data_IF_366145565029
#
_entry.id   IF_366145565029
#
_cell.length_a   1.000
_cell.length_b   1.000
_cell.length_c   1.000
_cell.angle_alpha   90.00
_cell.angle_beta   90.00
_cell.angle_gamma   90.00
#
_symmetry.space_group_name_H-M   'P 1'
#
loop_
_entity.id
_entity.type
_entity.pdbx_description
1 polymer ?
#
# COMPACT_ATOMS: atom_id res chain seq x y z
N UNK A 1 53.98 12.19 4.99
CA UNK A 1 54.83 12.89 4.20
C UNK A 1 55.97 11.42 4.11
N UNK A 2 55.57 10.51 2.76
CA UNK A 2 56.26 8.98 2.55
C UNK A 2 55.53 8.14 3.14
N UNK A 3 55.08 6.74 2.92
CA UNK A 3 55.36 6.27 1.62
C UNK A 3 53.92 5.29 1.20
N UNK A 4 53.87 5.32 -0.15
CA UNK A 4 52.95 5.14 -0.71
C UNK A 4 53.37 3.16 -1.29
N UNK A 5 52.80 2.32 -1.92
CA UNK A 5 52.85 0.91 -2.66
C UNK A 5 53.88 -0.16 -2.04
N UNK A 6 52.37 -1.08 -1.93
CA UNK A 6 52.53 -2.53 -2.52
C UNK A 6 51.08 -2.77 -1.95
N UNK A 7 50.64 -3.40 -3.68
CA UNK A 7 49.79 -4.69 -3.92
C UNK A 7 49.10 -4.20 -4.71
N UNK A 8 49.60 -4.27 -5.64
CA UNK A 8 48.52 -4.71 -7.08
C UNK A 8 49.20 -5.88 -7.78
N UNK A 9 48.60 -6.96 -7.27
CA UNK A 9 48.60 -8.75 -7.93
C UNK A 9 47.68 -9.47 -7.36
N UNK A 10 46.82 -9.73 -7.90
CA UNK A 10 45.91 -10.89 -8.47
C UNK A 10 44.74 -10.41 -9.25
N UNK A 11 44.86 -10.63 -10.81
CA UNK A 11 43.94 -11.00 -11.87
C UNK A 11 44.79 -11.97 -12.35
N UNK A 12 44.61 -13.33 -12.13
CA UNK A 12 44.70 -14.38 -13.32
C UNK A 12 44.70 -16.14 -12.46
N UNK A 13 43.69 -16.68 -12.40
CA UNK A 13 43.53 -17.73 -12.31
C UNK A 13 41.83 -18.63 -12.40
N UNK A 14 41.25 -18.31 -13.31
CA UNK A 14 39.92 -19.45 -13.66
C UNK A 14 39.53 -19.37 -15.06
N UNK A 15 40.19 -19.93 -15.93
CA UNK A 15 39.59 -20.16 -17.72
C UNK A 15 40.17 -21.38 -17.93
N UNK A 16 40.19 -22.45 -17.19
CA UNK A 16 39.98 -24.03 -18.71
C UNK A 16 38.89 -24.47 -17.46
N UNK A 17 37.82 -25.05 -17.87
CA UNK A 17 37.60 -26.64 -18.35
C UNK A 17 36.11 -26.73 -18.20
N UNK A 18 35.35 -27.12 -19.16
CA UNK A 18 35.06 -27.88 -20.08
C UNK A 18 34.13 -28.09 -21.21
N UNK A 19 34.32 -27.82 -22.54
CA UNK A 19 32.89 -27.85 -23.23
C UNK A 19 32.74 -29.59 -23.27
N UNK A 20 31.54 -29.08 -24.79
CA UNK A 20 30.88 -30.51 -24.87
C UNK A 20 29.56 -31.21 -23.84
N UNK A 21 28.08 -30.48 -24.66
CA UNK A 21 27.66 -31.11 -26.01
C UNK A 21 26.41 -30.55 -26.34
N UNK A 22 25.92 -30.24 -27.83
CA UNK A 22 24.41 -29.97 -28.32
C UNK A 22 24.13 -30.92 -28.75
N UNK A 23 22.72 -30.98 -28.98
CA UNK A 23 22.01 -31.43 -29.77
C UNK A 23 20.41 -31.62 -29.55
N UNK A 24 19.46 -31.46 -30.58
CA UNK A 24 17.52 -31.32 -30.46
C UNK A 24 17.07 -31.37 -29.12
N UNK A 25 15.70 -31.09 -29.67
CA UNK A 25 14.86 -31.44 -30.87
C UNK A 25 13.52 -30.06 -30.42
N UNK A 26 13.66 -29.30 -31.21
CA UNK A 26 12.29 -29.04 -32.35
C UNK A 26 10.77 -29.48 -32.13
N UNK A 27 10.15 -28.57 -32.81
CA UNK A 27 8.47 -28.47 -32.95
C UNK A 27 7.61 -27.84 -31.79
N UNK A 28 7.01 -26.72 -32.29
CA UNK A 28 6.32 -26.22 -33.90
C UNK A 28 4.24 -26.56 -33.46
N UNK A 29 4.06 -25.66 -33.89
CA UNK A 29 2.43 -25.64 -33.89
C UNK A 29 1.62 -24.37 -34.24
N UNK A 30 1.22 -24.26 -35.26
CA UNK A 30 0.48 -22.91 -35.17
C UNK A 30 -1.27 -23.54 -36.14
N UNK A 31 -2.05 -22.60 -35.63
CA UNK A 31 -3.32 -21.84 -36.21
C UNK A 31 -4.75 -22.96 -36.42
N UNK A 32 -5.87 -21.90 -36.11
CA UNK A 32 -6.67 -22.47 -37.34
C UNK A 32 -8.18 -22.73 -36.50
N UNK A 33 -9.12 -21.93 -35.89
CA UNK A 33 -10.64 -22.10 -36.49
C UNK A 33 -11.64 -23.06 -36.16
N UNK A 34 -12.53 -23.51 -35.76
CA UNK A 34 -13.72 -22.40 -36.66
C UNK A 34 -15.04 -22.75 -35.63
N UNK A 35 -16.40 -22.09 -35.92
CA UNK A 35 -17.72 -21.97 -35.57
C UNK A 35 -18.23 -23.50 -36.63
N UNK A 36 -19.33 -23.84 -36.01
CA UNK A 36 -21.01 -23.27 -36.50
C UNK A 36 -22.32 -24.22 -35.72
N UNK A 37 -23.05 -24.18 -35.30
CA UNK A 37 -24.25 -24.00 -35.50
C UNK A 37 -25.27 -25.28 -35.66
N UNK A 38 -26.19 -25.39 -35.00
CA UNK A 38 -27.20 -25.88 -35.22
C UNK A 38 -28.38 -27.33 -35.37
N UNK A 39 -29.50 -26.98 -35.10
CA UNK A 39 -30.87 -28.04 -35.11
C UNK A 39 -30.42 -29.52 -34.75
N UNK A 40 -31.49 -29.60 -33.86
CA UNK A 40 -33.45 -30.48 -34.20
C UNK A 40 -33.96 -31.53 -34.55
N UNK A 41 -34.45 -31.86 -34.29
CA UNK A 41 -35.77 -32.64 -34.39
C UNK A 41 -36.08 -33.78 -33.52
N UNK A 42 -37.43 -33.54 -32.58
CA UNK A 42 -38.86 -34.16 -32.59
C UNK A 42 -38.83 -35.80 -32.42
N UNK A 43 -39.73 -36.26 -31.23
CA UNK A 43 -41.13 -36.80 -31.15
C UNK A 43 -41.32 -37.57 -29.79
N UNK A 44 -42.47 -36.36 -29.15
CA UNK A 44 -44.13 -36.55 -29.50
C UNK A 44 -44.20 -38.10 -28.33
N UNK A 45 -45.00 -38.51 -27.65
CA UNK A 45 -45.50 -39.46 -26.75
C UNK A 45 -46.11 -38.77 -25.54
N UNK A 46 -46.95 -38.62 -25.33
CA UNK A 46 -48.17 -38.70 -24.43
C UNK A 46 -48.14 -39.56 -23.57
N UNK A 47 -48.11 -39.29 -22.21
CA UNK A 47 -49.16 -40.10 -21.31
C UNK A 47 -49.27 -39.65 -19.85
N UNK A 48 -50.31 -39.51 -19.32
CA UNK A 48 -50.57 -38.55 -18.13
C UNK A 48 -50.86 -39.66 -17.24
N UNK A 49 -50.11 -39.10 -16.30
CA UNK A 49 -50.57 -39.76 -14.61
C UNK A 49 -50.13 -38.20 -13.86
N UNK A 50 -50.66 -37.67 -12.69
CA UNK A 50 -50.74 -37.77 -11.20
C UNK A 50 -49.83 -36.61 -10.85
N UNK A 51 -50.45 -35.64 -10.60
CA UNK A 51 -50.00 -34.62 -9.34
C UNK A 51 -48.40 -35.13 -8.72
N UNK A 52 -47.97 -33.76 -8.90
CA UNK A 52 -47.40 -33.17 -7.71
C UNK A 52 -46.65 -31.43 -8.31
N UNK A 53 -47.58 -30.32 -7.96
CA UNK A 53 -46.92 -29.17 -7.93
C UNK A 53 -46.31 -28.85 -7.39
N UNK A 54 -44.56 -29.24 -7.48
CA UNK A 54 -43.39 -28.16 -7.18
C UNK A 54 -43.50 -27.08 -7.76
N UNK A 55 -44.23 -26.35 -7.79
CA UNK A 55 -43.65 -24.56 -7.51
C UNK A 55 -42.37 -24.75 -7.16
N UNK A 56 -40.96 -23.94 -8.04
CA UNK A 56 -39.91 -23.93 -8.20
C UNK A 56 -39.98 -22.36 -8.00
N UNK A 57 -39.98 -21.39 -7.10
CA UNK A 57 -40.06 -20.29 -6.28
C UNK A 57 -41.15 -19.65 -5.16
N UNK A 58 -40.89 -19.57 -4.06
CA UNK A 58 -40.17 -18.22 -4.05
C UNK A 58 -38.57 -18.29 -3.17
N UNK A 59 -37.42 -18.26 -4.12
CA UNK A 59 -36.07 -18.01 -2.89
C UNK A 59 -35.86 -16.66 -2.11
N UNK A 60 -36.75 -15.83 -1.71
CA UNK A 60 -36.54 -14.69 -1.56
C UNK A 60 -37.46 -14.41 -0.23
N UNK A 61 -38.03 -15.46 0.63
CA UNK A 61 -37.72 -15.59 2.10
C UNK A 61 -37.11 -15.83 3.25
N UNK A 62 -36.01 -15.61 2.71
CA UNK A 62 -34.91 -15.97 4.14
C UNK A 62 -33.39 -15.37 3.18
N UNK A 63 -33.34 -14.00 3.59
CA UNK A 63 -32.45 -13.81 4.24
C UNK A 63 -32.82 -12.31 5.18
N UNK A 64 -33.77 -12.53 5.82
CA UNK A 64 -34.28 -12.11 7.05
C UNK A 64 -32.82 -11.45 8.55
N UNK A 65 -32.03 -10.94 8.34
CA UNK A 65 -31.59 -10.41 9.16
C UNK A 65 -30.11 -9.61 8.90
N UNK A 66 -30.37 -8.27 8.78
CA UNK A 66 -30.06 -7.11 9.17
C UNK A 66 -28.50 -7.16 9.86
N UNK A 67 -28.48 -7.91 10.65
CA UNK A 67 -27.42 -7.79 12.02
C UNK A 67 -26.51 -8.40 10.89
N UNK A 68 -25.45 -7.64 10.34
CA UNK A 68 -23.95 -8.16 10.41
C UNK A 68 -23.36 -8.73 11.95
N UNK A 69 -22.69 -9.47 12.01
CA UNK A 69 -22.50 -10.08 13.26
C UNK A 69 -20.78 -9.33 14.14
N UNK A 70 -21.69 -7.79 14.39
CA UNK A 70 -20.74 -7.18 15.57
C UNK A 70 -20.51 -7.30 16.57
N UNK A 71 -20.89 -8.69 17.07
CA UNK A 71 -20.40 -9.39 18.47
C UNK A 71 -19.48 -9.53 18.65
N UNK A 72 -18.35 -9.25 17.70
CA UNK A 72 -17.08 -9.80 18.28
C UNK A 72 -15.91 -8.59 17.96
N UNK A 73 -16.38 -7.60 17.89
CA UNK A 73 -15.87 -6.42 17.70
C UNK A 73 -15.65 -5.29 18.43
N UNK A 74 -13.81 -5.54 19.05
CA UNK A 74 -13.80 -4.38 20.02
C UNK A 74 -14.45 -3.09 19.37
N UNK A 75 -15.34 -2.34 20.30
CA UNK A 75 -15.41 -0.46 20.29
C UNK A 75 -14.06 -0.05 20.13
N UNK A 76 -14.20 0.89 19.38
CA UNK A 76 -13.07 1.93 19.23
C UNK A 76 -13.56 2.58 20.43
N UNK A 77 -12.43 2.99 21.01
CA UNK A 77 -12.55 4.27 22.09
C UNK A 77 -11.75 5.71 21.80
N UNK A 78 -11.86 7.09 22.19
CA UNK A 78 -11.20 8.12 22.34
C UNK A 78 -9.89 7.86 22.66
N UNK A 79 -8.77 7.54 22.65
CA UNK A 79 -7.85 7.97 22.89
C UNK A 79 -7.09 9.17 23.21
N UNK A 80 -6.87 9.36 24.24
CA UNK A 80 -6.54 10.42 25.02
C UNK A 80 -4.80 10.69 26.28
N UNK A 81 -4.43 11.46 26.58
CA UNK A 81 -3.28 11.69 27.20
C UNK A 81 -3.20 10.57 28.43
N UNK A 82 -4.63 10.93 28.85
CA UNK A 82 -5.22 10.38 30.85
C UNK A 82 -5.41 8.78 30.01
N UNK A 83 -5.41 8.53 29.13
CA UNK A 83 -5.73 7.07 29.24
C UNK A 83 -4.98 6.08 28.53
N UNK A 84 -4.36 6.24 27.28
CA UNK A 84 -3.21 6.04 25.89
C UNK A 84 -1.61 6.15 26.56
N UNK A 85 -0.93 5.70 27.20
CA UNK A 85 0.06 5.26 27.28
C UNK A 85 1.22 4.41 26.04
N UNK A 86 1.78 5.53 25.67
CA UNK A 86 2.59 4.65 24.53
C UNK A 86 4.21 4.74 24.81
N UNK A 87 4.76 2.95 24.40
CA UNK A 87 5.57 3.29 24.76
C UNK A 87 6.72 2.27 23.58
N UNK A 88 7.76 2.38 23.89
CA UNK A 88 8.89 1.54 22.50
C UNK A 88 9.31 0.44 23.47
N UNK A 89 8.72 -0.65 23.15
CA UNK A 89 9.18 -2.33 23.39
C UNK A 89 10.95 -2.41 23.23
N UNK A 90 11.44 -3.35 23.77
CA UNK A 90 12.56 -3.72 23.52
C UNK A 90 12.89 -3.87 22.05
N UNK A 91 12.34 -4.11 21.35
CA UNK A 91 12.73 -4.27 19.52
C UNK A 91 12.06 -2.94 18.73
N UNK A 92 11.76 -1.84 19.65
CA UNK A 92 11.84 -1.04 19.28
C UNK A 92 10.68 0.01 18.29
N UNK A 93 9.63 -1.70 18.88
CA UNK A 93 7.92 -1.55 18.25
C UNK A 93 7.32 -0.15 19.19
N UNK A 94 6.21 0.02 18.81
CA UNK A 94 5.28 0.93 19.67
C UNK A 94 3.88 0.13 20.15
N UNK A 95 4.08 -0.15 21.76
CA UNK A 95 3.39 -0.45 22.42
C UNK A 95 2.31 0.24 22.74
N UNK A 96 1.21 -0.03 23.11
CA UNK A 96 -0.35 1.15 24.19
C UNK A 96 -0.42 0.21 25.53
N UNK A 97 -0.42 0.90 26.33
CA UNK A 97 -1.24 0.48 27.20
C UNK A 97 -2.43 1.38 27.75
N UNK A 98 -3.43 0.86 27.41
CA UNK A 98 -4.48 1.63 27.66
C UNK A 98 -5.47 1.80 29.29
N UNK A 99 -5.52 2.24 29.69
CA UNK A 99 -6.57 2.64 30.85
C UNK A 99 -8.20 2.89 31.22
N UNK A 100 -8.52 2.54 32.04
CA UNK A 100 -10.07 2.31 31.87
C UNK A 100 -10.84 2.86 33.13
N UNK A 101 -11.51 3.73 32.86
CA UNK A 101 -12.16 4.53 34.03
C UNK A 101 -13.18 4.02 34.70
N UNK A 102 -13.54 2.56 33.83
CA UNK A 102 -14.79 1.98 34.09
C UNK A 102 -14.71 0.85 35.39
N UNK A 103 -13.69 0.89 35.25
CA UNK A 103 -12.90 -0.22 36.70
C UNK A 103 -12.57 -1.45 36.01
N UNK A 104 -12.52 -1.31 34.57
CA UNK A 104 -11.71 -2.80 33.79
C UNK A 104 -9.96 -2.20 34.22
N UNK A 105 -9.88 -3.87 34.22
CA UNK A 105 -7.93 -3.68 34.24
C UNK A 105 -7.65 -3.15 32.93
N UNK A 106 -6.18 -2.44 32.94
CA UNK A 106 -5.54 -1.86 32.37
C UNK A 106 -5.23 -2.82 30.72
N UNK A 107 -5.88 -2.28 30.01
CA UNK A 107 -5.30 -3.27 28.58
C UNK A 107 -3.85 -3.10 28.18
N UNK A 108 -2.76 -4.41 27.78
CA UNK A 108 -1.87 -4.12 27.36
C UNK A 108 -1.52 -4.20 26.02
N UNK A 109 -1.27 -3.53 24.94
CA UNK A 109 -0.85 -4.15 23.52
C UNK A 109 0.96 -4.10 23.22
N UNK A 110 1.32 -5.37 23.38
CA UNK A 110 2.67 -5.64 22.98
C UNK A 110 3.35 -4.88 21.51
N UNK A 111 1.84 -4.49 20.96
CA UNK A 111 2.75 -3.88 19.37
C UNK A 111 1.10 -3.61 18.81
N UNK A 112 1.38 -2.32 18.86
CA UNK A 112 0.41 -1.49 17.84
C UNK A 112 0.60 -1.14 16.50
N UNK A 113 -0.55 -0.50 15.61
CA UNK A 113 -0.01 -0.07 14.39
C UNK A 113 -0.81 1.32 14.42
N UNK A 114 -0.22 2.19 13.74
CA UNK A 114 -1.15 3.77 14.50
C UNK A 114 -0.97 4.27 12.12
N UNK A 115 -2.23 4.42 11.91
CA UNK A 115 -3.03 4.93 10.64
C UNK A 115 -3.45 6.55 10.51
N UNK A 116 -3.37 7.24 9.64
CA UNK A 116 -3.97 8.58 9.27
C UNK A 116 -5.23 7.94 8.72
N UNK A 117 -6.33 8.77 9.36
CA UNK A 117 -7.70 8.44 8.87
C UNK A 117 -7.77 9.26 7.61
N UNK A 118 -7.37 10.58 7.81
CA UNK A 118 -7.17 11.55 6.87
C UNK A 118 -6.02 11.83 6.20
N UNK A 119 -5.01 10.97 5.60
CA UNK A 119 -3.57 11.38 5.35
C UNK A 119 -2.88 12.89 4.75
N UNK A 120 -4.05 13.05 3.94
CA UNK A 120 -3.29 14.26 3.13
C UNK A 120 -3.75 15.43 3.65
N UNK A 121 -5.10 15.78 4.21
CA UNK A 121 -5.74 16.99 4.81
C UNK A 121 -5.24 17.10 6.46
N UNK A 122 -5.49 16.28 7.05
CA UNK A 122 -5.32 16.36 8.26
C UNK A 122 -4.00 14.92 9.12
N UNK A 123 -2.91 14.88 8.41
CA UNK A 123 -2.15 14.30 8.74
C UNK A 123 -2.02 13.79 10.71
N UNK A 124 -1.81 14.91 11.27
CA UNK A 124 -1.79 14.97 12.66
C UNK A 124 -2.99 14.91 13.62
N UNK A 125 -4.33 14.38 12.75
CA UNK A 125 -5.61 14.23 13.37
C UNK A 125 -6.16 12.84 13.06
N UNK A 126 -6.94 12.72 13.94
CA UNK A 126 -8.34 11.03 13.74
C UNK A 126 -6.63 10.10 13.39
N UNK A 127 -5.86 9.72 14.38
CA UNK A 127 -4.83 8.85 14.10
C UNK A 127 -5.55 7.32 14.60
N UNK A 128 -5.67 6.72 13.74
CA UNK A 128 -6.46 5.61 14.30
C UNK A 128 -5.64 4.46 14.95
N UNK A 129 -5.42 3.96 16.03
CA UNK A 129 -4.19 2.71 16.51
C UNK A 129 -5.45 1.25 16.66
N UNK A 130 -4.65 0.54 16.28
CA UNK A 130 -4.93 -0.50 15.82
C UNK A 130 -3.86 -2.24 16.28
N UNK A 131 -4.56 -2.95 16.63
CA UNK A 131 -3.82 -4.08 16.41
C UNK A 131 -2.89 -4.36 14.93
N UNK A 132 -2.22 -5.30 15.50
CA UNK A 132 -1.31 -5.84 14.06
C UNK A 132 -2.20 -6.76 13.24
N UNK A 133 -2.06 -6.59 11.87
CA UNK A 133 -2.78 -7.85 11.08
C UNK A 133 -2.03 -9.23 11.57
N UNK A 134 -2.93 -10.28 11.83
CA UNK A 134 -2.25 -11.62 11.57
C UNK A 134 -2.90 -12.71 10.51
N UNK A 135 -2.04 -13.57 10.22
CA UNK A 135 -2.73 -14.75 9.59
C UNK A 135 -3.61 -15.37 10.03
N UNK A 136 -3.63 -15.44 11.33
CA UNK A 136 -4.43 -16.44 12.06
C UNK A 136 -6.09 -15.28 12.04
N UNK A 137 -5.99 -13.76 12.42
CA UNK A 137 -7.47 -13.17 12.55
C UNK A 137 -7.54 -12.06 11.46
N UNK A 138 -6.76 -12.05 10.80
CA UNK A 138 -7.26 -11.10 9.54
C UNK A 138 -6.54 -10.05 9.88
N UNK A 139 -7.05 -8.84 9.94
CA UNK A 139 -7.14 -7.36 9.88
C UNK A 139 -7.24 -7.16 11.38
N UNK A 140 -6.38 -6.58 12.37
CA UNK A 140 -6.30 -6.21 13.37
C UNK A 140 -7.13 -5.27 13.97
N UNK A 141 -8.21 -5.55 14.71
CA UNK A 141 -9.17 -4.28 15.36
C UNK A 141 -8.65 -3.08 15.73
N UNK A 142 -9.65 -2.39 15.36
CA UNK A 142 -9.05 -0.58 16.12
C UNK A 142 -9.24 -1.06 17.48
N UNK A 143 -8.30 -0.22 18.05
CA UNK A 143 -8.54 -0.41 19.68
C UNK A 143 -8.94 1.11 20.27
N UNK A 144 -8.91 2.07 19.03
CA UNK A 144 -9.01 3.40 19.23
C UNK A 144 -8.71 4.34 18.69
N UNK A 145 -8.98 6.19 18.46
CA UNK A 145 -8.49 6.92 17.33
C UNK A 145 -8.09 7.95 18.62
N UNK A 146 -7.35 8.51 18.14
CA UNK A 146 -6.33 9.70 18.55
C UNK A 146 -7.07 11.06 17.98
N UNK A 147 -7.47 11.87 18.12
CA UNK A 147 -8.48 13.18 17.77
C UNK A 147 -6.93 14.45 17.38
N UNK A 148 -6.34 14.79 18.09
CA UNK A 148 -5.34 15.67 17.48
C UNK A 148 -4.00 14.91 18.39
N UNK A 149 -3.01 14.73 17.17
CA UNK A 149 -1.19 14.54 17.93
C UNK A 149 -1.18 15.22 19.00
N UNK A 150 -1.19 16.41 18.67
CA UNK A 150 -0.94 17.85 19.72
C UNK A 150 -1.67 17.94 21.10
N UNK A 151 -2.33 17.16 21.52
CA UNK A 151 -3.12 16.67 22.73
C UNK A 151 -2.17 15.96 23.66
N UNK A 152 -1.04 15.29 23.30
CA UNK A 152 -0.29 14.52 23.90
C UNK A 152 1.23 15.14 24.16
N UNK A 153 2.26 14.65 25.07
CA UNK A 153 3.70 14.92 25.36
C UNK A 153 4.21 15.22 24.16
N UNK A 154 5.46 15.35 23.97
CA UNK A 154 6.55 15.79 22.85
C UNK A 154 7.31 14.08 22.68
N UNK A 155 7.49 13.65 23.61
CA UNK A 155 8.17 12.41 23.80
C UNK A 155 6.87 11.44 22.70
N UNK A 156 5.46 11.38 23.37
CA UNK A 156 4.64 10.63 22.54
C UNK A 156 4.46 10.86 21.47
N UNK A 157 4.16 12.54 20.84
CA UNK A 157 3.82 12.48 19.61
C UNK A 157 5.16 11.97 18.51
N UNK A 158 6.52 11.99 19.16
CA UNK A 158 7.52 12.17 18.40
C UNK A 158 7.66 10.19 17.88
N UNK A 159 7.36 9.44 19.11
CA UNK A 159 7.01 8.43 19.10
C UNK A 159 5.97 7.98 17.82
N UNK A 160 4.51 8.22 18.03
CA UNK A 160 3.84 8.05 16.91
C UNK A 160 4.16 8.87 15.70
N UNK A 161 5.00 9.44 15.64
CA UNK A 161 5.78 10.67 14.42
C UNK A 161 6.14 9.48 13.16
N UNK A 162 7.41 8.93 14.09
CA UNK A 162 8.29 8.02 13.83
C UNK A 162 7.43 6.46 13.48
N UNK A 163 6.61 5.97 13.75
CA UNK A 163 5.68 5.09 13.48
C UNK A 163 5.13 5.63 12.20
N UNK A 164 4.18 6.95 11.54
CA UNK A 164 3.89 6.99 10.87
C UNK A 164 4.85 7.71 9.56
N UNK A 165 5.92 7.96 9.74
CA UNK A 165 7.14 8.51 8.76
C UNK A 165 7.35 7.25 8.03
N UNK A 166 7.38 6.19 8.78
CA UNK A 166 8.17 4.82 8.54
C UNK A 166 6.74 3.94 7.49
N UNK A 167 5.59 4.60 7.72
CA UNK A 167 4.69 3.87 7.22
C UNK A 167 3.91 4.90 6.00
N UNK A 168 3.92 5.63 5.93
CA UNK A 168 3.56 6.91 5.14
C UNK A 168 5.09 7.72 4.49
N UNK A 169 5.66 6.75 4.27
CA UNK A 169 7.43 7.38 3.42
C UNK A 169 7.31 8.13 1.95
N UNK A 170 6.84 9.22 2.18
CA UNK A 170 6.92 9.93 1.14
C UNK A 170 8.35 10.95 0.73
N UNK A 171 9.48 10.45 0.11
CA UNK A 171 9.97 11.61 -0.39
C UNK A 171 10.13 12.89 -0.90
N UNK A 172 10.50 14.06 -0.08
CA UNK A 172 10.17 15.44 -1.03
C UNK A 172 11.39 15.29 -2.14
N UNK A 173 10.87 15.74 -3.29
CA UNK A 173 11.42 15.95 -4.01
C UNK A 173 12.22 17.63 -4.35
N UNK A 174 13.15 17.49 -4.41
CA UNK A 174 14.61 18.57 -4.28
C UNK A 174 14.68 19.08 -5.69
N UNK A 175 15.15 18.66 -6.57
CA UNK A 175 15.88 18.61 -7.57
C UNK A 175 14.60 17.54 -9.00
N UNK A 176 14.59 18.09 -9.85
CA UNK A 176 14.07 17.23 -11.04
C UNK A 176 15.37 17.27 -12.52
N UNK A 177 15.85 16.27 -12.46
CA UNK A 177 17.26 16.50 -13.26
C UNK A 177 16.85 16.01 -14.71
N UNK A 178 15.80 15.09 -15.26
CA UNK A 178 15.36 14.91 -16.60
C UNK A 178 14.14 14.16 -16.03
N UNK A 179 13.21 14.52 -17.00
CA UNK A 179 11.84 13.93 -17.51
C UNK A 179 11.90 13.22 -18.84
N UNK A 180 11.72 12.19 -19.66
CA UNK A 180 11.68 11.65 -20.52
C UNK A 180 10.46 11.02 -20.89
N UNK A 181 9.63 10.80 -22.21
CA UNK A 181 8.51 10.41 -22.58
C UNK A 181 8.94 9.13 -23.61
N UNK A 182 8.32 7.52 -23.36
CA UNK A 182 8.60 6.67 -23.81
C UNK A 182 7.24 5.84 -23.74
N UNK A 183 6.35 5.43 -25.30
CA UNK A 183 5.42 4.67 -25.18
C UNK A 183 5.00 4.65 -24.59
N UNK A 184 4.34 6.23 -23.61
CA UNK A 184 3.03 6.39 -22.83
C UNK A 184 3.49 6.40 -21.78
N UNK A 185 4.74 5.87 -20.87
CA UNK A 185 5.53 6.00 -20.11
C UNK A 185 6.44 7.34 -19.56
N UNK A 186 6.48 7.98 -18.82
CA UNK A 186 7.80 9.06 -18.47
C UNK A 186 8.58 8.64 -17.27
N UNK A 187 9.75 8.60 -17.92
CA UNK A 187 10.65 8.52 -16.79
C UNK A 187 11.27 9.69 -16.41
N UNK A 188 11.20 9.51 -14.79
CA UNK A 188 11.85 10.90 -13.72
C UNK A 188 13.20 10.24 -13.21
N UNK A 189 13.97 11.33 -13.39
CA UNK A 189 15.05 11.06 -12.64
C UNK A 189 15.56 12.20 -11.44
N UNK A 190 15.20 12.57 -10.31
CA UNK A 190 14.89 13.40 -9.03
C UNK A 190 16.22 13.41 -7.99
N UNK A 191 16.35 14.31 -7.45
CA UNK A 191 16.79 14.07 -5.66
C UNK A 191 15.67 14.30 -5.26
N UNK A 192 16.24 13.62 -4.27
CA UNK A 192 15.25 13.52 -2.76
C UNK A 192 15.84 13.91 -1.13
N UNK A 193 14.75 14.07 -0.72
CA UNK A 193 15.16 13.75 0.75
C UNK A 193 15.88 12.50 0.88
N UNK A 194 15.48 11.38 0.25
CA UNK A 194 15.85 9.85 0.35
C UNK A 194 16.96 9.39 -0.48
N UNK A 195 17.32 10.61 -0.92
CA UNK A 195 18.75 10.61 -2.38
C UNK A 195 18.01 10.90 -3.70
N UNK A 196 18.84 10.24 -4.15
CA UNK A 196 18.81 10.65 -6.37
C UNK A 196 17.69 8.99 -6.14
N UNK A 197 16.97 9.20 -6.77
CA UNK A 197 16.01 8.27 -7.11
C UNK A 197 15.70 8.72 -9.20
N UNK A 198 15.27 7.35 -9.43
CA UNK A 198 14.80 6.97 -10.67
C UNK A 198 13.18 6.60 -10.73
N UNK A 199 12.18 7.14 -10.97
CA UNK A 199 10.80 6.27 -11.07
C UNK A 199 10.24 6.28 -12.07
N UNK A 200 9.37 5.59 -12.60
CA UNK A 200 8.38 5.61 -13.76
C UNK A 200 7.03 5.36 -13.48
N UNK A 201 6.06 6.81 -14.08
CA UNK A 201 4.98 7.12 -14.39
C UNK A 201 4.18 6.65 -15.37
N UNK A 202 3.09 5.80 -15.34
CA UNK A 202 2.57 5.14 -16.40
C UNK A 202 1.47 6.39 -17.34
N UNK A 203 0.80 7.49 -16.55
CA UNK A 203 0.41 8.27 -17.25
C UNK A 203 0.32 9.83 -16.19
N UNK A 204 1.70 10.49 -16.65
CA UNK A 204 1.92 11.95 -15.64
C UNK A 204 0.50 12.59 -15.41
N UNK A 205 -0.35 12.75 -15.88
CA UNK A 205 -1.86 13.48 -15.80
C UNK A 205 -2.90 12.64 -14.45
N UNK A 206 -2.39 11.47 -14.64
CA UNK A 206 -3.22 10.97 -13.89
C UNK A 206 -2.85 10.62 -11.90
N UNK A 207 -1.07 10.03 -12.43
CA UNK A 207 0.11 10.05 -11.44
C UNK A 207 0.36 11.49 -10.38
N UNK A 208 0.25 12.57 -11.35
CA UNK A 208 0.51 13.75 -10.35
C UNK A 208 -1.04 14.76 -10.22
N UNK A 209 -0.71 14.48 -8.84
CA UNK A 209 -1.85 15.30 -8.34
C UNK A 209 -1.54 16.37 -7.17
N UNK A 210 -2.30 17.94 -7.63
CA UNK A 210 -2.38 18.94 -7.01
C UNK A 210 -3.74 18.98 -5.86
N UNK A 211 -3.03 19.56 -5.09
CA UNK A 211 -3.96 19.66 -3.58
C UNK A 211 -4.34 20.79 -3.68
N UNK A 212 -5.48 21.66 -2.99
CA UNK A 212 -6.18 22.44 -2.95
C UNK A 212 -4.96 23.39 -1.89
N UNK A 213 -3.94 23.22 -0.78
CA UNK A 213 -2.99 23.83 -0.57
C UNK A 213 -1.75 24.07 -1.52
N UNK A 214 -1.82 23.36 -3.11
CA UNK A 214 -0.65 23.76 -3.78
C UNK A 214 0.39 22.66 -3.62
N UNK A 215 0.47 21.94 -2.75
CA UNK A 215 1.42 20.46 -2.52
C UNK A 215 1.01 19.85 -3.85
N UNK A 216 2.17 18.92 -4.39
CA UNK A 216 2.47 18.52 -5.61
C UNK A 216 2.53 17.15 -5.35
N UNK A 217 1.96 15.72 -5.19
CA UNK A 217 1.91 14.37 -4.79
C UNK A 217 2.45 13.66 -6.65
N UNK A 218 3.00 12.73 -6.22
CA UNK A 218 3.17 11.91 -7.35
C UNK A 218 3.68 10.29 -6.98
N UNK A 219 2.74 9.54 -7.70
CA UNK A 219 2.78 8.16 -7.69
C UNK A 219 3.20 7.37 -8.72
N UNK A 220 4.75 6.74 -8.38
CA UNK A 220 4.83 5.75 -9.83
C UNK A 220 4.13 4.16 -9.74
N UNK A 221 4.60 3.66 -10.86
CA UNK A 221 4.23 2.53 -11.12
C UNK A 221 4.25 1.43 -9.69
N UNK A 222 5.08 1.69 -9.02
CA UNK A 222 5.56 0.69 -8.46
C UNK A 222 4.77 0.97 -6.84
N UNK A 223 4.11 2.02 -6.89
CA UNK A 223 3.18 2.42 -5.96
C UNK A 223 3.81 3.10 -4.57
N UNK A 224 5.08 3.64 -5.24
CA UNK A 224 5.91 4.59 -4.08
C UNK A 224 5.62 6.17 -4.49
N UNK A 225 5.35 7.11 -3.62
CA UNK A 225 4.72 8.11 -3.30
C UNK A 225 6.00 9.68 -3.42
N UNK A 226 5.49 10.38 -3.60
CA UNK A 226 6.60 11.07 -3.86
C UNK A 226 5.81 13.23 -3.31
N UNK A 227 6.81 13.75 -2.55
CA UNK A 227 6.07 15.02 -2.73
C UNK A 227 6.67 15.84 -3.10
N UNK A 228 6.37 16.95 -3.42
CA UNK A 228 6.64 18.53 -3.85
C UNK A 228 5.97 19.42 -3.35
N UNK A 229 6.40 20.13 -2.09
CA UNK A 229 5.48 20.79 -1.12
C UNK A 229 5.16 21.81 -0.97
N UNK A 230 6.37 22.58 -2.24
CA UNK A 230 5.57 24.15 -2.86
C UNK A 230 6.75 23.90 -4.11
N UNK A 231 5.86 23.86 -5.14
CA UNK A 231 6.41 24.01 -6.44
C UNK A 231 7.01 24.97 -6.90
N UNK A 232 7.08 26.79 -6.02
CA UNK A 232 7.82 27.45 -6.54
C UNK A 232 9.27 27.74 -5.58
N UNK A 233 9.08 26.48 -4.85
CA UNK A 233 10.84 26.40 -4.18
C UNK A 233 11.58 25.61 -5.07
N UNK A 234 11.64 25.06 -6.13
CA UNK A 234 11.72 24.33 -6.84
C UNK A 234 12.80 25.63 -7.89
N UNK A 235 13.96 24.71 -7.99
CA UNK A 235 14.82 25.63 -9.09
C UNK A 235 13.60 25.75 -10.13
N UNK A 236 14.17 26.55 -11.36
CA UNK A 236 13.46 27.02 -12.76
C UNK A 236 13.52 26.03 -13.53
N UNK A 237 14.58 25.40 -13.41
CA UNK A 237 14.61 24.18 -14.67
C UNK A 237 14.10 22.96 -13.82
N UNK A 238 13.88 22.34 -12.90
CA UNK A 238 13.16 21.80 -11.92
C UNK A 238 10.86 22.32 -12.22
N UNK A 239 11.27 23.13 -11.51
CA UNK A 239 9.55 24.29 -11.60
C UNK A 239 9.42 23.84 -13.35
N UNK A 240 9.85 23.72 -14.48
CA UNK A 240 9.30 24.22 -15.32
C UNK A 240 9.33 22.98 -16.59
N UNK A 241 9.75 21.61 -15.48
CA UNK A 241 9.66 20.06 -15.48
C UNK A 241 7.80 19.54 -14.85
N UNK A 242 7.81 20.09 -14.43
CA UNK A 242 6.14 19.81 -13.39
C UNK A 242 5.35 20.85 -13.80
N UNK A 243 6.13 22.32 -14.02
CA UNK A 243 4.51 23.35 -14.76
C UNK A 243 3.85 22.83 -15.57
N UNK A 244 4.42 21.83 -16.84
CA UNK A 244 3.37 21.19 -17.88
C UNK A 244 1.98 20.01 -17.45
N UNK A 245 2.45 19.33 -15.95
CA UNK A 245 1.67 18.74 -15.35
C UNK A 245 0.64 19.14 -14.54
N UNK A 246 0.75 21.00 -14.33
CA UNK A 246 -0.24 21.42 -13.09
C UNK A 246 -1.30 22.00 -14.22
#
# INVERSE_FOLDING_TARGET
MADDKKKNTVAEENKKTKAAETSKAAGGGDSAATATKTEEKSKSGDNKNTETDTEKKDILDEIDDGDLILQDRRESVPLTPENAIFTRSQGGLISLTLKHDDGKEDEFFERVIVLRAFPITNPEEFISVREPDTKAKGKGQEIGMIRRLSDFDEETVRLIREELNRRYFSPVIKKIYSVKEKFGYSYWESDTTAGRVTFILNNPFSNIRVLEDGRIFINDIDGNSFEIPDPKKLDPASYRKIEMYL
#
